data_IF_101557075670
#
_entry.id   IF_101557075670
#
_cell.length_a   1.000
_cell.length_b   1.000
_cell.length_c   1.000
_cell.angle_alpha   90.00
_cell.angle_beta   90.00
_cell.angle_gamma   90.00
#
_symmetry.space_group_name_H-M   'P 1'
#
loop_
_entity.id
_entity.type
_entity.pdbx_description
1 polymer ?
#
# COMPACT_ATOMS: atom_id res chain seq x y z
N UNK A 1 -2.40 22.57 5.89
CA UNK A 1 -1.81 21.74 5.11
C UNK A 1 -3.04 21.77 3.71
N UNK A 2 -3.84 21.25 4.08
CA UNK A 2 -4.85 20.91 2.75
C UNK A 2 -5.49 21.86 2.12
N UNK A 3 -5.65 23.00 3.27
CA UNK A 3 -6.26 24.37 3.06
C UNK A 3 -5.15 25.50 2.30
N UNK A 4 -3.89 24.81 2.78
CA UNK A 4 -3.05 26.01 1.89
C UNK A 4 -3.02 25.51 0.71
N UNK A 5 -2.51 24.29 -0.08
CA UNK A 5 -2.65 23.48 -0.99
C UNK A 5 -3.84 23.93 -2.52
N UNK A 6 -5.21 23.97 -1.47
CA UNK A 6 -6.53 24.53 -2.22
C UNK A 6 -6.21 26.00 -2.40
N UNK A 7 -5.62 27.68 -1.79
CA UNK A 7 -5.16 28.41 -1.42
C UNK A 7 -4.22 28.59 -2.54
N UNK A 8 -3.40 27.80 -3.07
CA UNK A 8 -2.39 27.81 -3.98
C UNK A 8 -2.67 26.88 -5.33
N UNK A 9 -3.57 27.17 -5.46
CA UNK A 9 -4.08 26.51 -6.75
C UNK A 9 -3.86 27.37 -8.07
N UNK A 10 -3.10 27.19 -8.73
CA UNK A 10 -3.05 28.46 -9.63
C UNK A 10 -4.27 28.31 -11.17
N UNK A 11 -4.93 27.23 -10.82
CA UNK A 11 -5.79 26.49 -11.75
C UNK A 11 -7.21 26.55 -11.89
N UNK A 12 -7.73 28.09 -11.72
CA UNK A 12 -9.18 27.65 -10.98
C UNK A 12 -10.12 26.64 -11.58
N UNK A 13 -11.28 25.84 -10.94
CA UNK A 13 -12.47 25.33 -11.11
C UNK A 13 -12.35 24.52 -12.13
N UNK A 14 -11.12 23.35 -12.62
CA UNK A 14 -11.45 22.23 -12.98
C UNK A 14 -11.05 20.99 -12.61
N UNK A 15 -12.17 20.15 -12.27
CA UNK A 15 -11.78 19.37 -10.65
C UNK A 15 -10.74 17.96 -11.79
N UNK A 16 -10.94 17.49 -12.71
CA UNK A 16 -10.44 16.72 -14.01
C UNK A 16 -8.94 17.19 -13.82
N UNK A 17 -8.96 18.48 -14.71
CA UNK A 17 -7.35 18.26 -14.84
C UNK A 17 -6.66 18.91 -13.66
N UNK A 18 -7.43 19.30 -12.06
CA UNK A 18 -6.10 19.51 -10.98
C UNK A 18 -6.31 17.78 -10.56
N UNK A 19 -6.72 16.94 -10.58
CA UNK A 19 -6.58 15.44 -10.72
C UNK A 19 -5.74 14.81 -11.74
N UNK A 20 -5.43 14.92 -13.02
CA UNK A 20 -4.53 14.86 -13.44
C UNK A 20 -3.02 15.31 -13.61
N UNK A 21 -2.91 16.77 -13.01
CA UNK A 21 -1.64 17.46 -12.45
C UNK A 21 -1.14 16.54 -11.02
N UNK A 22 -2.24 16.22 -10.31
CA UNK A 22 -1.41 15.39 -9.01
C UNK A 22 -1.14 14.18 -9.32
N UNK A 23 -1.47 13.24 -10.45
CA UNK A 23 -1.10 11.90 -10.96
C UNK A 23 0.09 12.49 -11.93
N UNK A 24 0.12 12.93 -12.33
CA UNK A 24 1.76 13.79 -13.01
C UNK A 24 2.55 14.05 -11.91
N UNK A 25 2.01 15.01 -10.89
CA UNK A 25 3.59 14.83 -9.59
C UNK A 25 3.56 13.86 -8.87
N UNK A 26 3.21 12.64 -8.91
CA UNK A 26 2.78 11.44 -8.01
C UNK A 26 3.85 10.91 -8.94
N UNK A 27 4.03 10.73 -10.39
CA UNK A 27 5.00 9.88 -11.12
C UNK A 27 6.44 10.94 -10.79
N UNK A 28 6.92 11.96 -10.51
CA UNK A 28 7.49 12.72 -10.74
C UNK A 28 8.25 12.80 -9.60
N UNK A 29 7.52 12.30 -7.98
CA UNK A 29 8.21 11.77 -7.23
C UNK A 29 8.55 10.42 -6.85
N UNK A 30 7.72 9.62 -7.86
CA UNK A 30 8.26 7.74 -7.81
C UNK A 30 9.68 8.48 -8.98
N UNK A 31 10.27 9.20 -9.61
CA UNK A 31 11.19 9.47 -10.24
C UNK A 31 12.43 9.85 -9.23
N UNK A 32 11.96 11.14 -8.79
CA UNK A 32 12.83 11.23 -7.37
C UNK A 32 13.46 10.00 -6.11
N UNK A 33 12.83 9.19 -5.93
CA UNK A 33 12.94 8.03 -5.24
C UNK A 33 14.04 7.27 -6.50
N UNK A 34 13.36 7.18 -7.64
CA UNK A 34 14.26 6.40 -8.26
C UNK A 34 16.05 6.99 -8.78
N UNK A 35 16.15 8.18 -8.65
CA UNK A 35 17.57 9.30 -8.82
C UNK A 35 18.02 8.88 -7.14
N UNK A 36 17.51 9.18 -6.20
CA UNK A 36 18.09 9.06 -4.56
C UNK A 36 18.44 7.80 -4.61
N UNK A 37 17.71 6.85 -5.22
CA UNK A 37 18.55 5.26 -4.92
C UNK A 37 19.47 5.33 -5.71
N UNK A 38 19.63 5.47 -7.10
CA UNK A 38 20.84 5.52 -8.18
C UNK A 38 21.55 6.22 -7.39
N UNK A 39 21.51 7.48 -6.52
CA UNK A 39 22.61 8.15 -5.74
C UNK A 39 22.49 7.22 -4.80
N UNK A 40 22.50 6.66 -3.55
CA UNK A 40 23.18 5.73 -2.82
C UNK A 40 23.39 4.70 -3.35
N UNK A 41 23.52 4.20 -4.27
CA UNK A 41 24.01 2.99 -4.98
C UNK A 41 24.92 3.84 -5.72
N UNK A 42 25.49 4.92 -5.82
CA UNK A 42 26.69 4.76 -6.97
C UNK A 42 26.82 4.05 -7.95
N UNK A 43 25.56 3.61 -8.47
CA UNK A 43 25.30 2.97 -10.00
C UNK A 43 25.75 4.41 -11.15
N UNK A 44 26.31 5.82 -10.87
CA UNK A 44 26.17 6.67 -11.73
C UNK A 44 27.38 6.57 -12.06
N UNK A 45 28.25 6.24 -13.16
CA UNK A 45 30.02 5.98 -13.09
C UNK A 45 30.48 7.77 -13.12
N UNK A 46 29.44 8.44 -13.41
CA UNK A 46 30.20 10.48 -13.41
C UNK A 46 30.25 10.67 -11.99
N UNK A 47 29.41 10.08 -11.36
CA UNK A 47 29.17 11.19 -10.25
C UNK A 47 29.40 10.65 -8.78
N UNK A 48 29.78 9.28 -8.80
CA UNK A 48 29.57 8.08 -7.76
C UNK A 48 28.41 8.16 -7.11
N UNK A 49 28.81 7.96 -5.48
CA UNK A 49 27.87 8.49 -4.34
C UNK A 49 27.27 10.09 -4.32
N UNK A 50 25.74 10.22 -4.52
CA UNK A 50 25.54 11.55 -4.17
C UNK A 50 24.20 11.60 -2.97
N UNK A 51 23.99 10.25 -3.28
CA UNK A 51 22.66 10.48 -2.16
C UNK A 51 23.08 9.84 -0.78
N UNK A 52 21.97 10.02 0.50
CA UNK A 52 22.17 8.96 1.50
C UNK A 52 20.63 8.25 1.59
N UNK A 53 20.59 7.25 2.15
CA UNK A 53 19.52 6.58 2.64
C UNK A 53 18.25 7.78 3.15
N UNK A 54 18.62 8.63 4.15
CA UNK A 54 17.89 9.64 4.39
C UNK A 54 17.12 10.55 3.41
N UNK A 55 17.77 10.80 2.05
CA UNK A 55 16.97 11.71 1.07
C UNK A 55 16.20 10.41 0.21
N UNK A 56 16.39 9.21 0.35
CA UNK A 56 15.63 8.04 0.05
C UNK A 56 14.31 7.96 0.45
N UNK A 57 14.48 7.99 2.27
CA UNK A 57 13.27 7.92 3.50
C UNK A 57 12.67 9.58 2.71
N UNK A 58 13.28 10.43 2.72
CA UNK A 58 12.75 12.03 1.96
C UNK A 58 11.53 11.86 1.57
N UNK A 59 12.21 11.53 -0.43
CA UNK A 59 11.30 10.98 -1.52
C UNK A 59 9.89 10.00 -1.31
N UNK A 60 10.48 8.89 -0.55
CA UNK A 60 8.89 8.14 -0.09
C UNK A 60 8.40 8.67 0.92
N UNK A 61 8.79 9.74 1.60
CA UNK A 61 7.46 10.56 2.30
C UNK A 61 6.44 11.26 1.17
N UNK A 62 7.37 11.91 0.04
CA UNK A 62 6.70 13.03 -0.71
C UNK A 62 5.73 11.95 -1.43
N UNK A 63 6.27 10.93 -2.08
CA UNK A 63 5.41 10.09 -2.61
C UNK A 63 4.06 9.60 -2.02
N UNK A 64 4.28 9.30 -0.86
CA UNK A 64 3.00 8.94 -0.05
C UNK A 64 2.39 10.04 0.12
N UNK A 65 2.63 11.26 0.78
CA UNK A 65 1.89 12.75 0.34
C UNK A 65 1.11 13.33 -0.51
N UNK A 66 2.01 13.10 -1.34
CA UNK A 66 1.22 13.47 -3.15
C UNK A 66 0.46 12.40 -3.48
N UNK A 67 0.51 11.09 -3.28
CA UNK A 67 -0.08 10.14 -3.16
C UNK A 67 -2.38 10.46 -2.47
N UNK A 68 -1.53 10.86 -1.12
CA UNK A 68 -2.53 10.75 -0.65
C UNK A 68 -3.27 12.13 -0.65
N UNK A 69 -2.62 13.49 -1.24
CA UNK A 69 -3.15 14.24 -2.08
C UNK A 69 -4.12 14.33 -3.30
N UNK A 70 -3.23 13.21 -3.98
CA UNK A 70 -4.13 12.79 -5.41
C UNK A 70 -5.57 11.97 -4.64
N UNK A 71 -5.72 11.82 -3.54
CA UNK A 71 -6.69 10.24 -3.20
C UNK A 71 -7.77 11.55 -2.78
N UNK A 72 -7.63 12.13 -2.25
CA UNK A 72 -8.54 13.33 -1.18
C UNK A 72 -8.78 14.49 -2.54
N UNK A 73 -8.06 14.77 -3.33
CA UNK A 73 -8.73 15.07 -4.72
C UNK A 73 -9.59 14.62 -5.67
N UNK A 74 -9.59 13.35 -5.44
CA UNK A 74 -10.16 12.41 -6.42
C UNK A 74 -11.65 12.23 -5.55
N UNK A 75 -11.88 12.03 -4.35
CA UNK A 75 -12.78 11.90 -3.46
C UNK A 75 -12.67 12.49 -1.80
N UNK A 76 -13.56 13.33 -1.75
CA UNK A 76 -13.86 13.96 -0.28
C UNK A 76 -13.21 13.01 0.36
N UNK A 77 -13.99 11.41 0.51
CA UNK A 77 -14.29 10.13 1.29
C UNK A 77 -12.43 9.23 1.39
N UNK A 78 -11.33 10.15 1.11
CA UNK A 78 -10.10 9.69 1.04
C UNK A 78 -10.03 8.93 2.41
N UNK A 79 -9.91 9.35 3.64
CA UNK A 79 -9.67 8.83 4.87
C UNK A 79 -10.51 7.18 4.99
N UNK A 80 -11.55 7.36 4.94
CA UNK A 80 -12.47 6.33 4.54
C UNK A 80 -12.29 4.69 3.36
N UNK A 81 -12.05 5.56 2.06
CA UNK A 81 -11.30 4.98 1.43
C UNK A 81 -10.27 4.12 1.59
N UNK A 82 -8.80 5.00 2.03
CA UNK A 82 -7.67 4.67 2.29
C UNK A 82 -7.71 3.30 3.71
N UNK A 83 -8.41 3.56 4.67
CA UNK A 83 -8.28 3.02 5.50
C UNK A 83 -9.05 1.83 5.46
N UNK A 84 -10.15 1.86 4.43
CA UNK A 84 -10.86 0.18 3.71
C UNK A 84 -9.82 -0.59 3.08
N UNK A 85 -9.09 0.17 2.33
CA UNK A 85 -7.87 -0.05 1.32
C UNK A 85 -6.94 -1.03 2.35
N UNK A 86 -6.25 0.06 3.53
CA UNK A 86 -5.20 -0.80 4.24
C UNK A 86 -5.97 -2.06 5.20
N UNK A 87 -6.92 -2.32 5.69
CA UNK A 87 -7.85 -2.99 6.59
C UNK A 87 -7.59 -4.16 5.79
N UNK A 88 -7.90 -4.08 3.69
CA UNK A 88 -8.29 -5.16 3.14
C UNK A 88 -6.46 -5.70 2.77
N UNK A 89 -5.66 -4.99 3.02
CA UNK A 89 -4.59 -5.55 2.56
C UNK A 89 -3.57 -6.04 3.85
N UNK A 90 -4.33 -5.57 5.15
CA UNK A 90 -3.81 -6.55 6.65
C UNK A 90 -4.37 -7.75 6.98
N UNK A 91 -5.42 -7.66 6.16
CA UNK A 91 -6.17 -9.20 5.98
C UNK A 91 -5.83 -10.26 5.34
N UNK A 92 -5.22 -9.83 4.11
CA UNK A 92 -4.48 -10.57 3.15
C UNK A 92 -2.91 -11.01 3.60
N UNK A 93 -2.58 -10.22 4.45
CA UNK A 93 -1.15 -10.51 5.23
C UNK A 93 -1.24 -11.36 6.05
N UNK A 94 -2.24 -11.67 6.91
CA UNK A 94 -2.62 -12.11 8.09
C UNK A 94 -2.55 -14.29 7.25
N UNK A 95 -2.08 -14.72 8.20
CA UNK A 95 -2.21 -16.25 7.61
C UNK A 95 -3.97 -16.50 8.09
N UNK A 96 -4.59 -17.17 7.09
CA UNK A 96 -5.63 -17.97 7.63
C UNK A 96 -5.66 -18.59 9.05
N UNK A 97 -6.20 -18.49 9.91
CA UNK A 97 -5.94 -19.67 11.26
C UNK A 97 -6.11 -21.20 10.53
N UNK A 98 -5.26 -22.13 10.95
CA UNK A 98 -5.97 -23.44 10.57
C UNK A 98 -7.17 -23.27 10.75
N UNK A 99 -7.65 -24.24 9.82
CA UNK A 99 -9.27 -25.01 10.13
C UNK A 99 -9.05 -25.60 11.37
N UNK A 100 -9.82 -26.11 12.46
CA UNK A 100 -9.93 -27.17 12.94
C UNK A 100 -9.88 -28.74 12.69
N UNK A 101 -8.50 -29.34 12.72
CA UNK A 101 -9.46 -30.66 12.22
C UNK A 101 -9.93 -31.06 12.83
N UNK A 102 -11.39 -31.39 12.18
CA UNK A 102 -12.62 -32.46 12.36
C UNK A 102 -12.06 -33.25 12.85
N UNK A 103 -12.23 -33.83 14.81
CA UNK A 103 -11.71 -35.08 14.73
C UNK A 103 -12.00 -36.41 13.84
N UNK A 104 -11.25 -37.23 13.26
CA UNK A 104 -12.04 -38.38 12.89
C UNK A 104 -12.80 -39.25 13.30
N UNK A 105 -13.87 -39.29 13.41
CA UNK A 105 -14.68 -40.20 13.73
C UNK A 105 -14.09 -41.23 14.66
N UNK A 106 -14.13 -42.13 16.19
CA UNK A 106 -13.79 -42.91 16.54
C UNK A 106 -14.20 -43.82 15.63
N UNK A 107 -13.61 -45.34 15.20
CA UNK A 107 -14.49 -46.42 14.88
C UNK A 107 -14.78 -47.23 15.23
N UNK A 108 -16.21 -47.22 15.26
CA UNK A 108 -17.25 -48.09 16.42
C UNK A 108 -16.81 -49.55 16.20
N UNK A 109 -16.65 -49.98 17.57
CA UNK A 109 -16.70 -50.91 17.94
C UNK A 109 -17.66 -52.63 17.13
N UNK A 110 -17.33 -53.35 16.52
CA UNK A 110 -17.67 -54.23 15.75
C UNK A 110 -18.23 -55.53 17.02
N UNK A 111 -19.62 -55.54 16.45
CA UNK A 111 -20.35 -56.23 17.87
C UNK A 111 -19.84 -58.04 17.77
N UNK A 112 -19.52 -58.64 18.71
CA UNK A 112 -19.45 -59.78 19.21
C UNK A 112 -20.01 -61.07 18.89
N UNK A 113 -20.38 -61.41 17.65
CA UNK A 113 -21.10 -63.00 17.32
C UNK A 113 -20.63 -64.09 18.08
N UNK A 114 -21.67 -64.10 19.11
CA UNK A 114 -22.04 -65.54 19.71
C UNK A 114 -22.66 -66.70 18.87
N UNK A 115 -22.19 -68.12 18.78
CA UNK A 115 -22.80 -68.87 17.94
C UNK A 115 -22.88 -69.74 19.31
N UNK A 116 -24.39 -70.83 18.65
CA UNK A 116 -24.84 -71.83 19.17
C UNK A 116 -24.49 -72.77 19.31
N UNK A 117 -24.47 -73.71 19.87
CA UNK A 117 -24.36 -75.35 20.71
C UNK A 117 -24.82 -76.13 19.53
#
# INVERSE_FOLDING_TARGET
MWAWLEAHHPLGSDPDRTLLLRLLKLSEEAGEVAQAVIGVTGHNPRKGVTHTWQDVEAELCDVAITALIALRTLTPEARTVFARHLARVRDRCMPQPARPDTPAASPAASPTVSAPS
#
